data_IF_457111737965
#
_entry.id   IF_457111737965
#
_cell.length_a   1.000
_cell.length_b   1.000
_cell.length_c   1.000
_cell.angle_alpha   90.00
_cell.angle_beta   90.00
_cell.angle_gamma   90.00
#
_symmetry.space_group_name_H-M   'P 1'
#
loop_
_entity.id
_entity.type
_entity.pdbx_description
1 polymer ?
#
# COMPACT_ATOMS: atom_id res chain seq x y z
N UNK A 1 6.62 3.55 -20.74
CA UNK A 1 5.32 3.37 -21.35
C UNK A 1 3.75 4.66 -20.62
N UNK A 2 3.27 4.26 -19.92
CA UNK A 2 2.04 4.77 -19.53
C UNK A 2 2.67 6.39 -19.00
N UNK A 3 3.34 6.45 -18.03
CA UNK A 3 3.87 7.18 -17.33
C UNK A 3 4.81 8.97 -18.47
N UNK A 4 5.50 8.24 -19.63
CA UNK A 4 6.06 8.86 -20.73
C UNK A 4 4.77 9.23 -21.67
N UNK A 5 3.91 8.58 -21.53
CA UNK A 5 2.24 9.21 -22.38
C UNK A 5 1.85 10.13 -21.56
N UNK A 6 1.15 9.68 -19.99
CA UNK A 6 0.80 10.98 -19.23
C UNK A 6 1.79 12.83 -19.41
N UNK A 7 3.20 12.40 -19.46
CA UNK A 7 3.74 13.33 -19.54
C UNK A 7 3.45 14.16 -20.77
N UNK A 8 4.23 13.33 -21.68
CA UNK A 8 3.78 14.37 -23.01
C UNK A 8 2.29 14.01 -23.46
N UNK A 9 1.54 14.13 -23.00
CA UNK A 9 0.13 14.54 -23.27
C UNK A 9 -0.02 15.81 -22.57
N UNK A 10 1.14 16.37 -21.31
CA UNK A 10 1.03 17.98 -20.55
C UNK A 10 0.89 17.27 -19.14
N UNK A 11 1.23 16.30 -18.88
CA UNK A 11 0.99 16.52 -16.80
C UNK A 11 2.12 17.16 -16.20
N UNK A 12 2.23 17.55 -15.38
CA UNK A 12 3.11 18.62 -15.01
C UNK A 12 3.06 17.79 -13.08
N UNK A 13 2.42 16.80 -12.69
CA UNK A 13 2.22 16.18 -11.76
C UNK A 13 1.17 15.13 -11.99
N UNK A 14 1.26 14.26 -11.19
CA UNK A 14 0.28 12.97 -10.50
C UNK A 14 0.30 12.82 -8.93
N UNK A 15 -1.10 12.54 -8.73
CA UNK A 15 -1.54 11.98 -7.15
C UNK A 15 -2.09 10.49 -7.19
N UNK A 16 -1.05 9.70 -6.66
CA UNK A 16 -1.56 8.15 -6.49
C UNK A 16 -1.73 7.62 -5.20
N UNK A 17 -2.52 6.87 -5.29
CA UNK A 17 -2.55 6.11 -4.05
C UNK A 17 -2.61 4.71 -4.48
N UNK A 18 -1.07 4.02 -3.64
CA UNK A 18 -0.84 2.49 -3.16
C UNK A 18 -0.09 2.01 -4.33
N UNK A 19 0.49 2.71 -4.94
CA UNK A 19 1.00 1.76 -6.12
C UNK A 19 1.08 -0.05 -6.18
N UNK A 20 1.18 -0.48 -6.85
CA UNK A 20 1.46 -1.77 -6.79
C UNK A 20 2.49 -2.14 -6.80
N UNK A 21 3.52 -1.44 -6.88
CA UNK A 21 5.51 -1.22 -6.81
C UNK A 21 6.05 0.46 -6.25
N UNK A 22 6.20 0.32 -5.16
CA UNK A 22 7.03 2.11 -5.04
C UNK A 22 7.82 2.38 -5.87
N UNK A 23 8.03 1.62 -6.84
CA UNK A 23 9.74 1.63 -7.99
C UNK A 23 8.58 2.59 -9.05
N UNK A 24 7.25 2.13 -9.32
CA UNK A 24 6.47 3.03 -10.35
C UNK A 24 6.12 4.79 -9.98
N UNK A 25 6.76 4.69 -8.77
CA UNK A 25 6.83 6.55 -9.00
C UNK A 25 8.72 6.96 -9.44
N UNK A 26 9.72 5.97 -9.71
CA UNK A 26 10.26 7.12 -10.75
C UNK A 26 10.03 6.29 -12.23
N UNK A 27 8.96 5.81 -12.08
CA UNK A 27 8.97 5.83 -14.30
C UNK A 27 8.49 6.93 -14.73
N UNK A 28 8.13 8.07 -13.28
CA UNK A 28 7.88 9.57 -14.00
C UNK A 28 9.16 10.53 -13.80
N UNK A 29 9.21 11.45 -14.94
CA UNK A 29 10.13 12.04 -14.61
C UNK A 29 9.94 13.85 -13.73
N UNK A 30 8.23 13.45 -13.79
CA UNK A 30 7.58 14.77 -13.05
C UNK A 30 7.56 14.50 -11.71
N UNK A 31 7.00 15.44 -10.86
CA UNK A 31 6.59 15.26 -9.09
C UNK A 31 5.44 14.29 -9.25
N UNK A 32 5.34 13.28 -8.24
CA UNK A 32 4.41 12.68 -8.05
C UNK A 32 4.52 12.49 -5.97
N UNK A 33 3.02 12.80 -6.07
CA UNK A 33 2.30 12.52 -4.56
C UNK A 33 1.56 11.37 -4.58
N UNK A 34 2.64 10.29 -3.55
CA UNK A 34 2.06 8.73 -3.70
C UNK A 34 1.59 8.82 -1.87
N UNK A 35 0.28 8.54 -2.20
CA UNK A 35 -0.84 8.80 -0.74
C UNK A 35 -0.58 7.13 -0.47
N UNK A 36 -0.91 6.80 0.77
CA UNK A 36 -0.83 5.79 1.26
C UNK A 36 -2.34 5.37 1.42
N UNK A 37 -3.36 4.44 1.49
CA UNK A 37 -4.28 4.18 2.35
C UNK A 37 -4.35 2.91 3.62
N UNK A 38 -3.07 2.75 3.77
CA UNK A 38 -2.93 1.85 5.11
C UNK A 38 -3.49 2.54 6.49
N UNK A 39 -3.05 3.90 6.90
CA UNK A 39 -3.86 5.16 7.79
C UNK A 39 -5.29 4.56 8.19
N UNK A 40 -6.14 4.76 7.31
CA UNK A 40 -7.00 4.82 6.48
C UNK A 40 -7.72 3.15 6.99
N UNK A 41 -7.29 2.27 6.22
CA UNK A 41 -8.25 1.17 6.52
C UNK A 41 -7.77 0.88 8.15
N UNK A 42 -6.39 1.10 8.96
CA UNK A 42 -6.45 0.63 10.05
C UNK A 42 -7.36 0.75 11.04
N UNK A 43 -7.73 2.35 11.17
CA UNK A 43 -8.75 3.07 11.43
C UNK A 43 -9.85 2.48 11.60
N UNK A 44 -10.63 2.17 10.38
CA UNK A 44 -11.73 1.51 9.99
C UNK A 44 -11.53 0.03 10.87
N UNK A 45 -10.66 -0.49 10.84
CA UNK A 45 -10.36 -1.93 11.70
C UNK A 45 -10.76 -1.46 12.78
N UNK A 46 -9.98 -0.81 13.75
CA UNK A 46 -10.22 -0.42 15.02
C UNK A 46 -11.49 0.02 15.61
N UNK A 47 -12.04 0.71 14.74
CA UNK A 47 -13.36 0.93 15.28
C UNK A 47 -14.74 -0.28 14.48
N UNK A 48 -14.74 -1.25 13.38
CA UNK A 48 -15.38 -1.88 13.25
C UNK A 48 -15.18 -3.51 13.52
N UNK A 49 -13.86 -3.96 14.38
CA UNK A 49 -13.94 -5.29 15.13
C UNK A 49 -13.14 -5.03 16.11
N UNK A 50 -13.14 -6.42 17.13
CA UNK A 50 -12.55 -6.40 18.64
C UNK A 50 -10.90 -6.63 18.17
N UNK A 51 -10.03 -5.89 18.22
CA UNK A 51 -8.81 -5.97 17.83
C UNK A 51 -7.62 -6.88 18.78
N UNK A 52 -8.10 -7.12 20.34
CA UNK A 52 -7.81 -8.28 21.00
C UNK A 52 -6.94 -9.41 20.59
N UNK A 53 -7.66 -10.13 19.58
CA UNK A 53 -7.33 -11.49 19.15
C UNK A 53 -7.32 -11.29 17.47
N UNK A 54 -6.52 -10.35 17.05
CA UNK A 54 -6.28 -10.12 15.23
C UNK A 54 -5.19 -10.73 14.70
N UNK A 55 -5.23 -11.39 13.64
CA UNK A 55 -3.87 -11.28 12.68
C UNK A 55 -3.72 -9.94 11.82
N UNK A 56 -3.18 -9.96 11.32
CA UNK A 56 -2.82 -9.46 9.67
C UNK A 56 -1.64 -10.56 8.75
N UNK A 57 -2.93 -10.94 7.93
CA UNK A 57 -2.72 -12.23 7.03
C UNK A 57 -1.92 -11.53 5.65
N UNK A 58 -1.05 -11.84 5.39
CA UNK A 58 -0.38 -11.64 4.13
C UNK A 58 -0.30 -12.57 3.31
N UNK A 59 -1.25 -12.78 1.89
CA UNK A 59 -1.52 -13.83 1.71
C UNK A 59 -0.76 -14.64 0.28
N UNK A 60 0.48 -14.10 -0.07
CA UNK A 60 2.27 -14.13 -0.57
C UNK A 60 2.87 -13.28 0.07
N UNK A 61 4.39 -13.61 -0.69
CA UNK A 61 5.25 -13.16 -0.22
C UNK A 61 5.60 -11.30 -0.66
N UNK A 62 4.99 -10.81 -1.95
CA UNK A 62 4.94 -9.66 -1.53
C UNK A 62 4.03 -8.58 -0.91
N UNK A 63 3.03 -8.89 -0.63
CA UNK A 63 2.34 -8.49 0.07
C UNK A 63 2.70 -8.14 1.94
N UNK A 64 3.65 -8.95 2.15
CA UNK A 64 4.48 -8.88 3.29
C UNK A 64 4.44 -7.58 4.16
N UNK A 65 5.08 -6.60 3.13
CA UNK A 65 5.48 -4.89 3.98
C UNK A 65 4.02 -3.98 3.89
N UNK A 66 3.44 -4.46 3.05
CA UNK A 66 1.99 -3.62 3.26
C UNK A 66 1.51 -4.80 4.72
N UNK A 67 1.27 -5.64 4.81
CA UNK A 67 0.75 -6.45 5.91
C UNK A 67 0.98 -5.80 7.02
N UNK A 68 2.96 -6.05 7.07
CA UNK A 68 3.48 -5.49 8.08
C UNK A 68 3.35 -4.37 8.52
N UNK A 69 2.82 -3.41 8.01
CA UNK A 69 2.48 -1.94 8.13
C UNK A 69 1.20 -1.99 8.85
N UNK A 70 0.20 -2.49 8.35
CA UNK A 70 -1.15 -2.55 9.23
C UNK A 70 -1.02 -3.18 10.26
N UNK A 71 -0.43 -4.28 10.51
CA UNK A 71 -0.05 -5.16 12.10
C UNK A 71 0.45 -4.01 12.71
N UNK A 72 1.63 -2.81 12.30
CA UNK A 72 2.16 -2.42 13.36
C UNK A 72 0.86 -1.14 13.86
N UNK A 73 -0.30 -0.52 12.83
CA UNK A 73 -1.04 0.14 13.55
C UNK A 73 -1.95 -0.79 14.42
N UNK A 74 -2.26 -2.01 13.84
CA UNK A 74 -3.23 -2.62 14.63
C UNK A 74 -2.26 -3.28 16.07
N UNK A 75 -1.11 -2.91 16.03
CA UNK A 75 -0.60 -3.39 17.25
C UNK A 75 -1.23 -5.06 17.13
N UNK A 76 -1.22 -6.15 16.42
CA UNK A 76 -1.43 -7.31 15.21
C UNK A 76 0.02 -8.13 15.63
N UNK A 77 0.05 -9.41 15.44
CA UNK A 77 0.90 -10.47 15.39
C UNK A 77 0.72 -10.33 13.18
N UNK A 78 1.35 -10.89 12.57
CA UNK A 78 1.62 -10.94 11.40
C UNK A 78 1.34 -12.54 11.39
N UNK A 79 0.87 -12.74 9.94
CA UNK A 79 0.56 -14.56 9.82
C UNK A 79 1.46 -13.97 7.67
N UNK A 80 1.75 -15.22 6.94
CA UNK A 80 2.51 -15.25 5.99
C UNK A 80 1.70 -16.58 5.40
N UNK A 81 1.07 -16.71 3.80
CA UNK A 81 0.66 -17.84 3.34
C UNK A 81 1.52 -18.30 2.27
N UNK A 82 2.58 -19.08 2.70
CA UNK A 82 3.24 -19.95 1.87
C UNK A 82 2.49 -20.79 0.93
N UNK A 83 2.50 -20.16 -0.69
CA UNK A 83 1.87 -20.37 -1.52
C UNK A 83 3.29 -21.79 -2.58
N UNK A 84 3.01 -22.83 -2.30
CA UNK A 84 3.67 -23.69 -3.21
C UNK A 84 2.73 -24.29 -4.42
#
# INVERSE_FOLDING_TARGET
>A
LVADLIEKAGATRAIMIDLHAPQIQGFFDMPIDHLTGVPLLSEHFKNTIDTSNVVVVSPDHGGVTRARKMADKLKAPIAIIDKR
#
